data_IF_747849430703
#
_entry.id   IF_747849430703
#
_cell.length_a   1.000
_cell.length_b   1.000
_cell.length_c   1.000
_cell.angle_alpha   90.00
_cell.angle_beta   90.00
_cell.angle_gamma   90.00
#
_symmetry.space_group_name_H-M   'P 1'
#
loop_
_entity.id
_entity.type
_entity.pdbx_description
1 polymer ?
#
# COMPACT_ATOMS: atom_id res chain seq x y z
N UNK A 1 -5.35 14.86 3.81
CA UNK A 1 -4.55 13.65 2.91
C UNK A 1 -3.68 13.55 3.15
N UNK A 2 -3.32 12.52 4.20
CA UNK A 2 -2.09 11.95 4.98
C UNK A 2 -0.68 11.30 3.75
N UNK A 3 -1.66 9.90 3.39
CA UNK A 3 -0.21 9.70 2.33
C UNK A 3 -1.45 9.12 1.19
N UNK A 4 -0.62 8.31 0.18
CA UNK A 4 -0.98 7.97 -0.80
C UNK A 4 -0.76 6.10 -0.51
N UNK A 5 -1.27 4.82 -0.55
CA UNK A 5 -1.05 3.62 -0.65
C UNK A 5 -1.48 2.91 -1.58
N UNK A 6 -0.67 2.44 -2.74
CA UNK A 6 -1.00 1.77 -3.95
C UNK A 6 -0.58 0.15 -3.76
N UNK A 7 -1.78 -0.15 -3.84
CA UNK A 7 -1.66 -1.84 -4.27
C UNK A 7 -1.66 -2.64 -5.80
N UNK A 8 -0.42 -2.93 -6.42
CA UNK A 8 -0.09 -3.80 -7.35
C UNK A 8 -1.12 -4.86 -7.50
N UNK A 9 -2.28 -5.05 -8.52
CA UNK A 9 -2.89 -5.94 -8.81
C UNK A 9 -3.24 -6.70 -7.47
N UNK A 10 -3.89 -6.50 -6.28
CA UNK A 10 -3.96 -7.30 -5.25
C UNK A 10 -4.75 -8.26 -5.68
N UNK A 11 -4.74 -9.35 -4.61
CA UNK A 11 -4.83 -10.87 -4.95
C UNK A 11 -6.14 -11.64 -4.07
N UNK A 12 -6.24 -11.10 -2.83
CA UNK A 12 -6.74 -11.18 -1.38
C UNK A 12 -7.68 -10.52 -1.25
N UNK A 13 -9.05 -10.25 -1.14
CA UNK A 13 -10.14 -9.49 -0.32
C UNK A 13 -10.40 -9.07 0.58
N UNK A 14 -9.64 -9.74 1.47
CA UNK A 14 -9.74 -9.58 3.00
C UNK A 14 -8.68 -8.55 3.43
N UNK A 15 -7.39 -8.66 2.46
CA UNK A 15 -6.51 -7.44 2.55
C UNK A 15 -6.78 -6.36 2.18
N UNK A 16 -7.38 -6.57 1.02
CA UNK A 16 -7.84 -5.06 0.07
C UNK A 16 -8.65 -4.24 1.57
N UNK A 17 -9.43 -4.99 2.00
CA UNK A 17 -10.70 -4.58 3.06
C UNK A 17 -10.37 -4.06 4.39
N UNK A 18 -8.98 -4.93 4.96
CA UNK A 18 -8.34 -4.46 6.26
C UNK A 18 -7.69 -3.28 5.86
N UNK A 19 -6.83 -2.56 4.40
CA UNK A 19 -6.02 -1.73 3.86
C UNK A 19 -7.18 -0.56 3.78
N UNK A 20 -8.63 -0.76 3.13
CA UNK A 20 -9.30 -0.22 3.09
C UNK A 20 -9.65 0.70 4.39
N UNK A 21 -9.87 0.16 5.30
CA UNK A 21 -10.10 0.81 6.18
C UNK A 21 -9.14 1.47 7.12
N UNK A 22 -8.00 0.90 7.07
CA UNK A 22 -6.99 1.38 7.52
C UNK A 22 -6.60 2.81 6.85
N UNK A 23 -7.06 3.16 5.69
CA UNK A 23 -6.83 4.19 5.07
C UNK A 23 -8.06 5.52 5.04
N UNK A 24 -9.20 4.64 5.76
CA UNK A 24 -10.35 6.15 6.10
C UNK A 24 -9.52 6.03 7.43
N UNK A 25 -9.13 5.29 8.48
CA UNK A 25 -8.74 5.95 9.72
C UNK A 25 -7.53 6.93 9.99
N UNK A 26 -6.54 6.64 8.72
CA UNK A 26 -5.12 7.57 8.59
C UNK A 26 -5.52 8.55 7.72
N UNK A 27 -6.78 8.57 7.46
CA UNK A 27 -7.09 9.70 6.17
C UNK A 27 -6.22 9.79 5.03
N UNK A 28 -5.75 8.47 4.25
CA UNK A 28 -4.45 7.72 3.28
C UNK A 28 -6.13 7.71 2.20
N UNK A 29 -5.12 8.18 0.78
CA UNK A 29 -6.25 7.68 -0.07
C UNK A 29 -5.52 5.93 -0.80
N UNK A 30 -6.45 5.12 -1.31
CA UNK A 30 -6.16 3.81 -1.32
C UNK A 30 -6.02 4.37 -3.33
N UNK A 31 -5.15 3.33 -3.40
CA UNK A 31 -5.11 2.81 -5.41
C UNK A 31 -5.10 1.61 -4.94
N UNK A 32 -6.07 1.13 -6.43
CA UNK A 32 -5.72 -0.22 -6.69
C UNK A 32 -5.64 0.13 -8.30
N UNK A 33 -4.27 -0.73 -8.66
CA UNK A 33 -3.91 -0.90 -9.74
C UNK A 33 -4.67 -2.43 -10.14
N UNK A 34 -5.04 -2.63 -11.55
CA UNK A 34 -5.18 -3.74 -12.25
C UNK A 34 -4.51 -4.46 -12.78
N UNK A 35 -5.13 -6.22 -13.28
CA UNK A 35 -6.11 -6.71 -12.70
C UNK A 35 -6.05 -6.76 -11.19
N UNK A 36 -7.30 -7.07 -10.83
CA UNK A 36 -7.80 -7.20 -9.16
C UNK A 36 -8.09 -8.92 -9.40
N UNK A 37 -7.21 -9.69 -8.19
CA UNK A 37 -7.62 -10.98 -8.33
C UNK A 37 -9.52 -11.44 -7.92
N UNK A 38 -10.31 -10.04 -7.11
CA UNK A 38 -11.60 -10.18 -6.90
C UNK A 38 -12.36 -9.00 -7.22
N UNK A 39 -13.32 -9.19 -7.46
CA UNK A 39 -14.40 -8.11 -7.57
C UNK A 39 -14.64 -7.52 -6.55
N UNK A 40 -14.33 -5.60 -6.29
CA UNK A 40 -14.60 -4.90 -5.49
C UNK A 40 -15.75 -5.05 -5.47
N UNK A 41 -16.66 -5.55 -5.67
CA UNK A 41 -18.43 -5.21 -5.54
C UNK A 41 -18.71 -6.63 -4.41
N UNK A 42 -17.94 -7.68 -4.77
CA UNK A 42 -18.57 -8.56 -3.87
C UNK A 42 -18.69 -8.66 -2.55
N UNK A 43 -19.66 -9.04 -2.14
CA UNK A 43 -20.29 -9.39 -0.46
C UNK A 43 -18.68 -9.49 0.37
N UNK A 44 -17.62 -10.20 -0.43
CA UNK A 44 -16.31 -10.74 0.77
C UNK A 44 -15.73 -9.53 0.80
N UNK A 45 -15.77 -8.29 -0.21
CA UNK A 45 -14.74 -7.68 0.25
C UNK A 45 -15.62 -6.14 0.88
N UNK A 46 -17.29 -6.17 0.39
CA UNK A 46 -17.98 -5.83 1.56
C UNK A 46 -18.09 -5.75 2.89
N UNK A 47 -18.11 -7.19 3.14
CA UNK A 47 -18.18 -7.76 4.50
C UNK A 47 -16.56 -7.69 5.14
N UNK A 48 -15.37 -7.42 4.54
CA UNK A 48 -14.23 -6.88 4.72
C UNK A 48 -14.03 -5.38 5.73
N UNK A 49 -14.96 -4.81 5.34
CA UNK A 49 -15.14 -3.41 6.25
C UNK A 49 -16.53 -2.30 5.39
N UNK A 50 -17.49 -2.86 5.40
CA UNK A 50 -18.73 -2.47 4.86
C UNK A 50 -19.27 -1.28 5.53
N UNK A 51 -18.55 -0.33 6.25
CA UNK A 51 -19.09 1.26 6.82
C UNK A 51 -17.81 2.35 6.01
N UNK A 52 -17.18 1.23 5.84
CA UNK A 52 -15.74 2.92 4.96
C UNK A 52 -16.16 3.06 3.97
N UNK A 53 -16.53 2.08 3.27
CA UNK A 53 -16.72 2.19 2.19
C UNK A 53 -16.93 3.54 0.68
N UNK A 54 -17.69 3.87 1.61
CA UNK A 54 -18.55 5.36 1.07
C UNK A 54 -17.22 6.58 1.68
N UNK A 55 -16.29 6.52 2.82
CA UNK A 55 -16.25 7.05 3.20
C UNK A 55 -14.12 7.60 2.24
N UNK A 56 -13.95 5.98 1.56
CA UNK A 56 -12.59 5.92 1.49
C UNK A 56 -12.52 6.92 0.30
N UNK A 57 -11.57 7.13 0.20
CA UNK A 57 -10.81 7.96 -1.24
C UNK A 57 -10.26 6.83 -1.66
N UNK A 58 -11.08 6.60 -2.73
CA UNK A 58 -10.60 5.43 -3.93
C UNK A 58 -9.78 5.92 -5.17
N UNK A 59 -9.05 5.14 -5.87
CA UNK A 59 -8.57 5.46 -7.10
C UNK A 59 -8.43 4.06 -7.78
N UNK A 60 -8.99 3.82 -8.78
CA UNK A 60 -9.43 2.77 -9.63
C UNK A 60 -8.21 3.28 -10.61
N UNK A 61 -6.94 2.38 -11.27
CA UNK A 61 -6.14 2.56 -12.13
C UNK A 61 -6.55 1.14 -13.32
N UNK A 62 -6.34 1.16 -14.64
CA UNK A 62 -6.43 0.24 -15.36
C UNK A 62 -5.46 -0.40 -15.70
N UNK A 63 -4.19 0.27 -15.69
CA UNK A 63 -2.77 -0.81 -15.37
C UNK A 63 -1.92 0.31 -14.88
N UNK A 64 -0.98 -0.36 -14.79
CA UNK A 64 0.54 -0.09 -13.90
C UNK A 64 0.92 1.64 -14.97
N UNK A 65 0.62 1.49 -16.23
CA UNK A 65 0.63 2.49 -17.09
C UNK A 65 -0.13 3.47 -17.01
N UNK A 66 -1.16 3.41 -16.86
CA UNK A 66 -2.31 4.43 -16.35
C UNK A 66 -1.82 4.76 -15.39
N UNK A 67 -1.51 4.19 -14.13
CA UNK A 67 -0.85 4.74 -12.96
C UNK A 67 0.38 5.93 -12.71
N UNK A 68 1.02 5.48 -13.71
CA UNK A 68 2.44 6.08 -14.40
C UNK A 68 2.21 7.67 -15.08
N UNK A 69 1.08 6.99 -15.74
CA UNK A 69 0.55 8.79 -16.56
C UNK A 69 0.13 9.95 -15.91
N UNK A 70 -0.20 9.36 -14.54
CA UNK A 70 -0.77 10.58 -12.91
C UNK A 70 -0.01 10.26 -12.26
N UNK A 71 0.76 9.82 -11.83
CA UNK A 71 1.26 9.93 -10.54
C UNK A 71 3.14 9.39 -11.50
N UNK A 72 3.88 8.98 -12.07
CA UNK A 72 5.00 8.66 -12.68
C UNK A 72 6.45 9.47 -11.88
N UNK A 73 5.70 10.83 -12.08
CA UNK A 73 6.79 11.74 -11.48
C UNK A 73 6.86 11.76 -10.28
N UNK A 74 6.05 11.44 -8.78
CA UNK A 74 5.69 11.53 -7.79
C UNK A 74 7.00 10.53 -6.91
N UNK A 75 7.21 10.65 -5.80
CA UNK A 75 8.28 10.13 -5.20
C UNK A 75 7.18 8.75 -4.55
N UNK A 76 7.72 7.64 -5.21
CA UNK A 76 6.85 6.17 -5.10
C UNK A 76 7.78 5.51 -4.15
N UNK A 77 7.77 4.74 -3.33
CA UNK A 77 8.65 3.93 -2.21
C UNK A 77 7.78 2.26 -2.39
N UNK A 78 8.10 1.68 -2.79
CA UNK A 78 8.39 0.21 -3.01
C UNK A 78 8.33 -0.64 -1.74
N UNK A 79 7.59 -1.21 -1.29
CA UNK A 79 7.81 -2.06 -0.07
C UNK A 79 7.87 -3.07 -0.59
N UNK A 80 9.00 -3.78 -0.64
CA UNK A 80 9.90 -5.15 -0.91
C UNK A 80 10.28 -5.68 0.46
N UNK A 81 10.83 -7.33 0.40
CA UNK A 81 11.15 -7.95 1.06
C UNK A 81 13.12 -8.12 0.46
N UNK A 82 13.26 -7.26 -0.80
CA UNK A 82 14.51 -7.47 -1.42
C UNK A 82 15.72 -6.97 -0.33
N UNK A 83 16.65 -7.28 -0.39
CA UNK A 83 17.71 -7.36 0.84
C UNK A 83 18.46 -5.70 0.19
N UNK A 84 18.28 -5.02 -0.63
CA UNK A 84 18.78 -3.96 -1.07
C UNK A 84 17.74 -2.61 -1.16
N UNK A 85 16.35 -3.01 -0.54
CA UNK A 85 15.73 -1.92 -0.05
C UNK A 85 15.94 -1.42 1.46
N UNK A 86 15.79 0.15 1.82
CA UNK A 86 16.18 0.95 3.35
C UNK A 86 15.31 0.29 4.17
N UNK A 87 15.77 0.50 5.47
CA UNK A 87 14.65 -0.41 6.06
C UNK A 87 13.46 0.79 6.21
N UNK A 88 12.48 0.87 6.46
CA UNK A 88 10.59 1.80 6.83
C UNK A 88 11.31 2.90 7.45
N UNK A 89 11.95 2.62 8.84
CA UNK A 89 12.03 3.41 10.20
C UNK A 89 13.40 4.38 9.68
N UNK A 90 14.09 4.00 8.55
CA UNK A 90 15.59 4.96 8.13
C UNK A 90 14.55 6.07 6.63
N UNK A 91 13.76 6.06 5.95
CA UNK A 91 13.09 6.65 5.31
C UNK A 91 12.50 8.07 6.16
N UNK A 92 12.86 8.91 4.99
CA UNK A 92 12.23 10.26 5.41
C UNK A 92 11.07 10.38 4.74
N UNK A 93 9.81 10.39 5.59
CA UNK A 93 8.41 10.48 5.23
C UNK A 93 7.80 12.02 4.84
N UNK A 94 7.09 12.13 3.83
CA UNK A 94 6.63 13.55 3.30
C UNK A 94 5.00 13.33 3.15
N UNK A 95 4.50 14.24 3.76
CA UNK A 95 2.77 13.96 3.59
C UNK A 95 2.77 14.42 1.72
N UNK A 96 1.64 13.46 1.53
CA UNK A 96 1.50 13.18 -0.13
C UNK A 96 2.40 12.04 -0.46
N UNK A 97 3.50 11.77 -0.23
CA UNK A 97 4.21 10.48 -0.60
C UNK A 97 3.63 9.11 -0.97
N UNK A 98 4.03 8.65 -1.97
CA UNK A 98 3.53 7.20 -2.59
C UNK A 98 3.93 5.96 -1.93
N UNK A 99 3.03 4.69 -1.22
CA UNK A 99 3.32 3.76 -1.17
C UNK A 99 3.40 2.48 -1.83
N UNK A 100 4.05 2.11 -2.31
CA UNK A 100 3.51 0.85 -2.97
C UNK A 100 3.75 -0.13 -2.78
N UNK A 101 2.59 -1.10 -2.70
CA UNK A 101 2.56 -2.42 -1.92
C UNK A 101 2.73 -3.53 -3.36
N UNK A 102 3.44 -4.63 -3.53
CA UNK A 102 2.92 -5.32 -4.29
C UNK A 102 1.74 -6.56 -3.82
N UNK A 103 2.20 -7.93 -5.05
CA UNK A 103 1.01 -8.84 -4.96
C UNK A 103 1.50 -9.58 -3.96
N UNK A 104 0.61 -10.05 -2.92
CA UNK A 104 0.38 -11.57 -1.70
C UNK A 104 1.42 -12.47 -2.00
N UNK A 105 1.24 -12.59 -3.23
CA UNK A 105 2.07 -14.30 -3.53
C UNK A 105 3.56 -13.39 -4.15
N UNK A 106 3.84 -12.54 -4.86
CA UNK A 106 4.89 -12.30 -5.63
C UNK A 106 5.19 -11.24 -5.86
N UNK A 107 4.76 -10.24 -5.45
CA UNK A 107 5.44 -9.04 -5.12
C UNK A 107 4.99 -8.14 -6.44
N UNK A 108 6.05 -7.46 -6.90
CA UNK A 108 6.14 -6.82 -8.31
C UNK A 108 7.00 -7.30 -8.91
N UNK A 109 6.49 -7.31 -10.43
CA UNK A 109 7.49 -7.45 -11.83
C UNK A 109 8.81 -7.28 -11.08
N UNK A 110 10.19 -7.62 -11.91
CA UNK A 110 11.08 -6.54 -11.92
C UNK A 110 11.46 -5.32 -12.03
N UNK A 111 11.06 -5.06 -13.37
CA UNK A 111 10.52 -3.60 -14.11
C UNK A 111 9.98 -2.81 -13.16
N UNK A 112 8.90 -3.26 -12.39
CA UNK A 112 8.38 -2.21 -11.26
C UNK A 112 9.13 -1.51 -10.08
N UNK A 113 10.25 -3.25 -9.64
CA UNK A 113 11.07 -2.70 -9.11
C UNK A 113 12.33 -1.93 -8.95
N UNK A 114 12.89 -1.77 -10.14
CA UNK A 114 14.02 -1.17 -10.59
C UNK A 114 13.61 -0.03 -10.95
N UNK A 115 12.06 0.73 -11.00
CA UNK A 115 11.83 1.60 -11.23
C UNK A 115 11.45 3.07 -9.80
N UNK A 116 11.74 1.91 -8.45
CA UNK A 116 10.67 2.74 -7.51
C UNK A 116 11.93 2.43 -6.64
N UNK A 117 11.68 3.19 -5.36
CA UNK A 117 12.84 3.37 -4.28
C UNK A 117 12.31 2.25 -3.50
N UNK A 118 13.27 1.22 -3.12
CA UNK A 118 12.68 -0.08 -1.81
C UNK A 118 12.86 0.18 -0.54
N UNK A 119 11.74 0.02 0.07
CA UNK A 119 11.74 -0.15 1.23
C UNK A 119 11.20 -1.19 2.21
N UNK A 120 11.50 -1.29 3.03
CA UNK A 120 11.33 -2.83 3.51
C UNK A 120 10.97 -2.96 5.10
N UNK A 121 10.15 -3.64 5.32
CA UNK A 121 9.94 -4.25 6.69
C UNK A 121 10.57 -5.37 7.59
N UNK A 122 11.84 -5.05 8.62
CA UNK A 122 12.49 -6.17 8.95
C UNK A 122 12.14 -7.45 9.49
N UNK A 123 12.35 -8.33 9.50
CA UNK A 123 11.93 -9.59 9.88
C UNK A 123 13.23 -10.76 10.08
N UNK A 124 12.84 -11.73 10.87
CA UNK A 124 13.85 -12.39 11.17
C UNK A 124 14.62 -13.10 10.64
N UNK A 125 15.86 -13.34 9.94
CA UNK A 125 16.70 -13.74 8.79
C UNK A 125 16.08 -15.14 8.47
N UNK A 126 15.76 -16.20 9.54
CA UNK A 126 15.46 -17.45 9.41
C UNK A 126 13.94 -17.63 8.58
N UNK A 127 12.91 -16.62 8.33
CA UNK A 127 11.80 -17.15 8.43
C UNK A 127 11.71 -17.22 6.72
N UNK A 128 11.43 -17.86 6.46
CA UNK A 128 10.53 -18.62 4.65
C UNK A 128 8.87 -17.51 4.49
N UNK A 129 8.48 -17.18 5.20
CA UNK A 129 7.18 -16.15 4.74
C UNK A 129 7.50 -14.43 4.83
N UNK A 130 7.18 -13.99 4.23
CA UNK A 130 6.42 -12.65 4.17
C UNK A 130 5.30 -12.14 5.60
N UNK A 131 5.67 -11.07 5.66
CA UNK A 131 4.03 -10.15 6.90
C UNK A 131 3.18 -10.30 5.93
N UNK A 132 1.95 -10.37 6.43
CA UNK A 132 0.87 -9.97 5.76
C UNK A 132 0.65 -8.49 5.45
N UNK A 133 0.11 -8.34 4.15
CA UNK A 133 -0.05 -7.45 3.56
C UNK A 133 -0.92 -6.62 4.06
N UNK A 134 -1.51 -6.37 4.61
CA UNK A 134 -2.53 -5.60 5.17
C UNK A 134 -1.63 -5.06 6.87
N UNK A 135 -1.14 -6.41 7.48
CA UNK A 135 0.29 -5.80 8.11
C UNK A 135 0.96 -5.03 8.38
N UNK A 136 1.87 -5.28 6.92
CA UNK A 136 2.46 -4.53 6.61
C UNK A 136 2.44 -2.80 6.34
N UNK A 137 1.28 -3.01 5.09
CA UNK A 137 1.18 -1.47 4.82
C UNK A 137 0.50 -0.91 5.99
N UNK A 138 -0.27 -1.60 7.30
CA UNK A 138 -0.97 -0.42 8.38
C UNK A 138 0.78 -0.26 8.96
N UNK A 139 2.09 -0.87 9.65
CA UNK A 139 2.80 -1.23 9.44
C UNK A 139 3.55 0.16 9.15
N UNK A 140 4.07 0.52 7.90
CA UNK A 140 4.88 1.38 7.27
C UNK A 140 3.91 2.74 7.20
N UNK A 141 2.73 2.72 6.72
CA UNK A 141 1.60 3.78 7.70
C UNK A 141 1.39 4.59 8.65
N UNK A 142 1.56 4.08 9.50
CA UNK A 142 2.04 4.56 10.88
C UNK A 142 3.12 5.42 11.23
N UNK A 143 3.81 4.38 10.67
CA UNK A 143 5.63 5.06 10.75
C UNK A 143 5.38 5.98 10.05
N UNK A 144 4.88 6.54 8.86
CA UNK A 144 4.77 7.40 8.10
C UNK A 144 4.23 8.97 8.95
N UNK A 145 2.83 8.33 9.40
CA UNK A 145 2.62 9.40 10.12
C UNK A 145 2.68 9.50 11.32
N UNK A 146 3.90 9.03 12.02
CA UNK A 146 4.23 9.32 12.99
C UNK A 146 5.46 10.33 12.89
N UNK A 147 6.37 10.27 11.61
CA UNK A 147 7.16 11.06 11.77
C UNK A 147 6.43 12.91 11.14
N UNK A 148 5.47 12.71 10.63
CA UNK A 148 4.88 13.99 10.54
C UNK A 148 3.77 14.11 11.18
N UNK A 149 3.59 13.74 12.64
CA UNK A 149 3.29 14.19 13.93
C UNK A 149 1.33 13.63 14.29
N UNK A 150 1.38 12.80 13.79
CA UNK A 150 -0.38 11.87 13.52
C UNK A 150 -1.22 13.17 13.17
N UNK A 151 -1.15 14.22 12.30
CA UNK A 151 -2.11 15.53 12.15
C UNK A 151 -3.57 14.75 12.04
N UNK A 152 -4.48 15.62 12.63
CA UNK A 152 -5.69 15.20 12.54
C UNK A 152 -5.97 14.11 13.48
N UNK A 153 -5.29 13.12 14.26
CA UNK A 153 -5.53 11.80 14.52
C UNK A 153 -5.92 12.12 16.17
N UNK A 154 -6.94 11.34 16.86
CA UNK A 154 -6.83 11.53 18.46
C UNK A 154 -6.14 10.78 19.39
#
# INVERSE_FOLDING_TARGET
MNFNIVLYQPEIPQNTGNIARTCVLTDCKLHLIKPLGFDINEKQVKRAGLDYWSELNLEIHESYEDFLEKYGNETIFLATTHETGTHYDEIEFKSGDFIMFGRETCGVPEDVHNRHKGLRVPMIKSSTRSLNLSNTVAIVAYEALRQIGFPNMK
#
